data_IF_695415744769
#
_entry.id   IF_695415744769
#
_cell.length_a   1.000
_cell.length_b   1.000
_cell.length_c   1.000
_cell.angle_alpha   90.00
_cell.angle_beta   90.00
_cell.angle_gamma   90.00
#
_symmetry.space_group_name_H-M   'P 1'
#
loop_
_entity.id
_entity.type
_entity.pdbx_description
1 polymer ?
#
# COMPACT_ATOMS: atom_id res chain seq x y z
N UNK A 1 -36.10 -51.88 -20.01
CA UNK A 1 -36.34 -52.27 -18.08
C UNK A 1 -35.24 -51.75 -17.66
N UNK A 2 -34.45 -50.60 -17.73
CA UNK A 2 -35.20 -49.50 -17.10
C UNK A 2 -35.75 -49.59 -15.10
N UNK A 3 -35.04 -48.76 -14.23
CA UNK A 3 -34.96 -48.31 -12.98
C UNK A 3 -34.25 -49.14 -12.18
N UNK A 4 -33.54 -48.75 -11.25
CA UNK A 4 -33.28 -47.75 -10.70
C UNK A 4 -31.99 -47.85 -9.96
N UNK A 5 -31.09 -47.01 -10.40
CA UNK A 5 -31.29 -45.91 -9.63
C UNK A 5 -30.45 -45.53 -7.55
N UNK A 6 -29.48 -44.85 -7.73
CA UNK A 6 -29.10 -44.11 -6.18
C UNK A 6 -28.38 -45.79 -5.35
N UNK A 7 -27.43 -45.18 -4.82
CA UNK A 7 -26.37 -44.40 -4.30
C UNK A 7 -25.12 -45.35 -3.55
N UNK A 8 -24.01 -44.79 -4.12
CA UNK A 8 -22.98 -43.70 -3.33
C UNK A 8 -21.94 -43.39 -4.22
N UNK A 9 -21.76 -42.00 -4.25
CA UNK A 9 -20.27 -40.77 -4.73
C UNK A 9 -19.60 -41.46 -3.49
N UNK A 10 -18.76 -40.83 -4.31
CA UNK A 10 -17.46 -39.94 -3.39
C UNK A 10 -16.50 -41.56 -2.89
N UNK A 11 -15.20 -41.71 -3.65
CA UNK A 11 -13.99 -41.24 -2.87
C UNK A 11 -13.40 -40.77 -4.11
N UNK A 12 -13.57 -40.03 -4.67
CA UNK A 12 -12.54 -39.05 -5.02
C UNK A 12 -11.45 -38.05 -3.81
N UNK A 13 -10.48 -38.95 -3.05
CA UNK A 13 -9.44 -38.50 -2.39
C UNK A 13 -9.43 -37.45 -2.95
N UNK A 14 -9.83 -36.00 -2.66
CA UNK A 14 -9.53 -34.67 -2.82
C UNK A 14 -8.30 -34.57 -1.73
N UNK A 15 -7.35 -34.53 -2.47
CA UNK A 15 -5.81 -34.35 -1.86
C UNK A 15 -5.81 -32.59 -1.18
N UNK A 16 -6.71 -31.93 -0.14
CA UNK A 16 -6.47 -31.43 -0.10
C UNK A 16 -5.47 -30.93 0.20
N UNK A 17 -4.64 -30.54 -0.47
CA UNK A 17 -3.32 -29.62 -0.52
C UNK A 17 -3.67 -28.29 0.65
N UNK A 18 -3.14 -28.59 1.69
CA UNK A 18 -3.44 -27.60 2.85
C UNK A 18 -2.71 -26.03 1.99
N UNK A 19 -3.30 -25.15 1.57
CA UNK A 19 -2.62 -23.95 0.74
C UNK A 19 -1.67 -23.56 2.10
N UNK A 20 -0.42 -23.48 2.00
CA UNK A 20 0.43 -23.31 3.26
C UNK A 20 -0.40 -21.72 3.18
N UNK A 21 -0.72 -21.28 4.45
CA UNK A 21 -1.34 -19.93 4.93
C UNK A 21 -0.44 -18.68 4.64
N UNK A 22 -0.54 -18.55 3.09
CA UNK A 22 -0.09 -17.17 2.76
C UNK A 22 0.11 -16.07 4.25
N UNK A 23 1.59 -15.96 4.37
CA UNK A 23 2.07 -15.25 5.46
C UNK A 23 1.39 -13.49 5.04
N UNK A 24 0.45 -13.19 5.52
CA UNK A 24 0.41 -11.17 5.21
C UNK A 24 0.73 -10.44 5.97
N UNK A 25 1.28 -9.38 5.72
CA UNK A 25 1.49 -8.08 6.78
C UNK A 25 0.60 -7.81 7.24
N UNK A 26 0.84 -7.15 8.62
CA UNK A 26 0.22 -6.62 9.06
C UNK A 26 -0.07 -5.18 9.08
N UNK A 27 -0.78 -4.87 9.11
CA UNK A 27 -0.95 -3.12 8.76
C UNK A 27 -0.72 -2.42 9.25
N UNK A 28 0.33 -1.62 9.48
CA UNK A 28 0.29 -0.36 10.88
C UNK A 28 -0.28 0.40 10.85
N UNK A 29 -0.69 1.53 11.78
CA UNK A 29 -1.73 2.49 12.06
C UNK A 29 -0.89 3.32 10.99
N UNK A 30 -2.11 4.30 10.28
CA UNK A 30 -1.41 5.39 9.54
C UNK A 30 -0.43 6.66 10.15
N UNK A 31 0.02 7.69 9.46
CA UNK A 31 0.50 8.41 10.05
C UNK A 31 -0.19 9.28 10.96
N UNK A 32 0.10 9.42 12.35
CA UNK A 32 -0.52 10.97 12.78
C UNK A 32 -0.42 12.08 11.75
N UNK A 33 -2.09 12.58 11.79
CA UNK A 33 -1.54 13.98 11.06
C UNK A 33 -1.62 13.51 9.55
N UNK A 34 -1.57 12.45 9.23
CA UNK A 34 -1.17 12.15 7.58
C UNK A 34 -2.89 11.33 7.32
N UNK A 35 -1.86 10.47 6.25
CA UNK A 35 -2.24 9.05 5.42
C UNK A 35 -1.76 8.34 4.71
N UNK A 36 -2.12 6.79 4.58
CA UNK A 36 -1.76 5.57 3.77
C UNK A 36 -2.50 5.95 2.43
N UNK A 37 -1.78 5.82 1.17
CA UNK A 37 -2.39 4.89 0.18
C UNK A 37 -1.57 3.34 -0.10
N UNK A 38 -2.58 2.78 -0.18
CA UNK A 38 -2.24 1.32 -0.15
C UNK A 38 -2.72 0.34 -1.02
N UNK A 39 -1.89 -0.12 -1.87
CA UNK A 39 -2.32 -0.98 -3.36
C UNK A 39 -2.71 -2.66 -2.62
N UNK A 40 -3.72 -3.67 -3.03
CA UNK A 40 -4.21 -4.53 -2.68
C UNK A 40 -3.76 -5.65 -3.75
N UNK A 41 -3.77 -6.92 -3.16
CA UNK A 41 -3.71 -7.83 -3.91
C UNK A 41 -4.96 -8.38 -4.35
N UNK A 42 -5.19 -9.28 -5.59
CA UNK A 42 -6.34 -10.24 -5.77
C UNK A 42 -7.21 -11.12 -4.64
N UNK A 43 -6.37 -10.91 -3.99
CA UNK A 43 -6.93 -12.05 -2.28
C UNK A 43 -7.00 -10.94 -1.34
N UNK A 44 -7.30 -9.57 -1.45
CA UNK A 44 -7.62 -8.56 -0.78
C UNK A 44 -6.46 -8.22 0.35
N UNK A 45 -5.35 -8.67 0.00
CA UNK A 45 -4.33 -8.65 1.07
C UNK A 45 -3.47 -7.43 0.62
N UNK A 46 -2.81 -6.34 1.58
CA UNK A 46 -1.71 -5.54 1.46
C UNK A 46 -1.16 -5.62 0.62
N UNK A 47 -0.44 -4.49 -0.49
CA UNK A 47 0.95 -5.48 -0.79
C UNK A 47 1.90 -4.35 -1.35
N UNK A 48 1.29 -3.09 -1.29
CA UNK A 48 2.12 -1.85 -0.84
C UNK A 48 1.62 -0.25 -0.32
N UNK A 49 2.18 0.14 0.43
CA UNK A 49 1.99 1.37 0.69
C UNK A 49 2.83 2.90 0.79
N UNK A 50 2.20 3.89 0.57
CA UNK A 50 3.68 4.83 0.84
C UNK A 50 2.51 6.00 1.61
N UNK A 51 3.27 6.45 2.73
CA UNK A 51 2.76 7.64 3.95
C UNK A 51 2.68 8.65 3.27
N UNK A 52 1.89 9.64 3.64
CA UNK A 52 1.56 10.69 2.95
C UNK A 52 1.36 11.72 3.97
N UNK A 53 1.56 12.58 4.08
CA UNK A 53 1.47 14.13 5.14
C UNK A 53 0.46 15.53 4.52
N UNK A 54 -0.04 15.97 5.42
CA UNK A 54 -0.68 16.87 5.28
C UNK A 54 0.21 17.84 4.32
N UNK A 55 0.62 18.85 3.22
CA UNK A 55 1.43 19.86 2.86
C UNK A 55 1.82 20.56 4.02
N UNK A 56 1.16 21.14 5.01
CA UNK A 56 1.59 22.33 6.08
C UNK A 56 2.20 21.38 7.06
N UNK A 57 2.56 20.49 6.99
CA UNK A 57 3.24 19.22 8.10
C UNK A 57 4.45 18.76 6.98
N UNK A 58 5.03 17.80 8.00
CA UNK A 58 6.51 17.55 7.22
C UNK A 58 6.52 15.89 8.14
N UNK A 59 7.12 15.05 7.37
CA UNK A 59 7.84 13.59 8.38
C UNK A 59 8.41 13.68 8.97
N UNK A 60 7.86 13.17 10.19
CA UNK A 60 9.30 12.77 11.38
C UNK A 60 10.45 12.86 11.25
N UNK A 61 10.73 11.94 10.17
CA UNK A 61 12.01 10.98 9.65
C UNK A 61 11.75 10.63 8.16
N UNK A 62 13.04 10.35 7.12
CA UNK A 62 12.38 10.41 5.85
C UNK A 62 11.91 9.15 5.76
N UNK A 63 10.73 9.76 4.91
CA UNK A 63 9.76 7.78 4.30
C UNK A 63 10.57 7.14 3.74
N UNK A 64 10.74 5.52 3.48
CA UNK A 64 10.61 4.87 2.10
C UNK A 64 9.08 5.77 0.93
N UNK A 65 9.88 5.53 -0.24
CA UNK A 65 8.71 5.55 -1.09
C UNK A 65 7.89 5.09 -1.22
N UNK A 66 8.10 3.78 -0.82
CA UNK A 66 6.77 2.67 -0.87
C UNK A 66 7.59 1.49 -0.03
N UNK A 67 6.49 1.03 1.08
CA UNK A 67 6.61 -0.14 1.62
C UNK A 67 5.95 -0.90 1.08
N UNK A 68 6.53 -2.28 0.92
CA UNK A 68 5.95 -3.69 0.27
C UNK A 68 5.96 -4.98 0.98
N UNK A 69 4.71 -5.57 0.90
CA UNK A 69 4.76 -6.80 1.51
C UNK A 69 5.17 -8.23 0.57
N UNK A 70 6.09 -8.59 1.50
CA UNK A 70 6.46 -10.45 0.66
C UNK A 70 6.04 -11.14 1.88
N UNK A 71 6.21 -12.76 1.68
CA UNK A 71 6.26 -13.31 2.72
C UNK A 71 6.02 -12.96 4.32
N UNK A 72 4.59 -12.16 4.33
CA UNK A 72 4.69 -11.41 5.83
C UNK A 72 5.48 -10.65 5.80
N UNK A 73 6.46 -10.05 5.65
CA UNK A 73 7.25 -9.13 5.77
C UNK A 73 7.22 -7.81 5.19
N UNK A 74 7.55 -6.43 5.82
CA UNK A 74 7.15 -5.18 5.14
C UNK A 74 8.78 -4.99 4.73
N UNK A 75 9.20 -4.54 3.47
CA UNK A 75 10.41 -4.51 2.77
C UNK A 75 10.32 -2.85 2.26
N UNK A 76 10.83 -1.99 2.01
CA UNK A 76 11.57 -0.50 2.02
C UNK A 76 12.11 -0.41 0.57
N UNK A 77 10.91 -0.10 -0.46
CA UNK A 77 11.78 0.77 -1.59
C UNK A 77 12.54 2.10 -1.63
N UNK A 78 13.39 1.99 -1.79
CA UNK A 78 14.07 3.58 -1.95
C UNK A 78 14.86 3.56 -3.04
N UNK A 79 15.11 4.86 -3.81
CA UNK A 79 15.43 5.36 -4.87
C UNK A 79 17.16 5.31 -4.86
N UNK A 80 18.17 4.73 -5.43
CA UNK A 80 19.43 5.17 -5.29
C UNK A 80 19.59 6.95 -4.85
N UNK A 81 20.43 7.37 -3.90
CA UNK A 81 20.78 8.14 -3.67
C UNK A 81 20.20 9.18 -2.73
N UNK A 82 19.45 8.49 -1.90
CA UNK A 82 18.01 9.23 -1.27
C UNK A 82 18.47 8.33 0.18
N UNK A 83 18.35 9.23 1.39
CA UNK A 83 17.88 8.22 2.04
C UNK A 83 16.36 7.84 2.90
N UNK A 84 16.45 7.24 3.43
CA UNK A 84 14.95 6.31 4.16
C UNK A 84 15.31 6.18 5.64
N UNK A 85 14.62 6.14 6.60
CA UNK A 85 15.13 5.40 7.79
C UNK A 85 14.38 4.11 7.17
N UNK A 86 15.28 2.83 7.90
CA UNK A 86 14.70 1.57 7.39
C UNK A 86 13.81 1.46 9.25
N UNK A 87 13.14 2.12 9.32
CA UNK A 87 12.09 2.03 10.63
C UNK A 87 11.05 2.07 10.02
N UNK A 88 10.31 0.63 11.03
CA UNK A 88 8.73 0.98 11.16
C UNK A 88 8.61 0.87 12.34
N UNK A 89 7.13 1.25 12.79
CA UNK A 89 5.97 1.60 11.23
C UNK A 89 6.75 2.98 10.31
N UNK A 90 6.18 3.35 9.75
CA UNK A 90 6.22 4.43 8.76
C UNK A 90 5.76 5.99 9.81
N UNK A 91 6.91 7.21 9.25
CA UNK A 91 6.76 8.21 10.48
C UNK A 91 5.41 8.66 9.84
N UNK A 92 5.04 9.29 11.35
CA UNK A 92 4.08 10.34 11.28
C UNK A 92 4.25 11.80 11.23
N UNK A 93 3.26 11.94 10.88
CA UNK A 93 3.49 13.93 10.43
C UNK A 93 3.44 15.18 11.58
N UNK A 94 4.15 15.68 11.13
CA UNK A 94 4.57 16.97 12.54
C UNK A 94 5.47 18.12 11.74
N UNK A 95 5.25 19.03 12.62
CA UNK A 95 5.91 20.34 12.44
C UNK A 95 7.06 20.55 12.45
N UNK A 96 8.07 20.68 11.44
CA UNK A 96 9.27 21.03 11.21
C UNK A 96 9.82 22.35 11.11
N UNK A 97 11.21 22.75 11.29
CA UNK A 97 11.93 23.73 11.83
C UNK A 97 12.60 23.40 10.19
N UNK A 98 13.02 22.68 9.54
CA UNK A 98 13.47 22.12 8.01
C UNK A 98 12.68 21.42 7.29
N UNK A 99 12.82 21.04 5.91
CA UNK A 99 11.87 20.22 5.29
C UNK A 99 12.62 19.21 5.38
N UNK A 100 11.75 18.12 4.81
CA UNK A 100 12.64 16.63 4.33
C UNK A 100 12.88 16.91 2.82
N UNK A 101 13.56 15.73 2.55
CA UNK A 101 14.25 15.82 1.70
C UNK A 101 12.90 15.34 0.26
N UNK A 102 12.25 14.55 0.56
CA UNK A 102 10.86 13.86 0.03
C UNK A 102 10.14 15.29 -0.32
N UNK A 103 10.00 16.43 1.27
CA UNK A 103 9.04 17.48 0.32
C UNK A 103 9.70 18.53 -0.70
N UNK A 104 11.38 18.78 -0.39
CA UNK A 104 11.97 18.95 -1.60
C UNK A 104 12.16 18.35 -2.96
N UNK A 105 11.59 17.19 -3.28
CA UNK A 105 11.52 16.30 -4.52
C UNK A 105 11.06 16.90 -5.08
N UNK A 106 10.99 16.02 -6.51
CA UNK A 106 10.23 16.08 -7.18
C UNK A 106 8.98 15.15 -7.47
N UNK A 107 8.93 14.22 -6.42
CA UNK A 107 7.94 13.86 -6.06
C UNK A 107 6.74 13.95 -5.00
N UNK A 108 7.42 14.84 -4.33
CA UNK A 108 6.51 15.72 -3.32
C UNK A 108 5.06 15.75 -3.23
N UNK A 109 4.63 15.70 -4.47
CA UNK A 109 3.06 15.46 -4.97
C UNK A 109 2.62 14.46 -4.25
N UNK A 110 3.09 13.10 -4.77
CA UNK A 110 2.92 11.95 -3.74
C UNK A 110 3.01 11.92 -2.44
N UNK A 111 3.82 12.53 -2.00
CA UNK A 111 3.45 12.45 -0.83
C UNK A 111 3.36 13.89 0.28
N UNK A 112 2.65 14.00 -0.16
CA UNK A 112 1.88 15.32 0.47
C UNK A 112 0.32 16.02 -0.37
N UNK A 113 -0.37 16.19 0.60
CA UNK A 113 -1.30 16.40 0.14
C UNK A 113 -2.23 17.62 0.81
N UNK A 114 -3.25 18.22 0.25
CA UNK A 114 -4.06 19.43 0.75
C UNK A 114 -5.70 18.73 1.05
N UNK A 115 -6.59 19.58 1.76
CA UNK A 115 -7.32 19.21 2.25
C UNK A 115 -7.62 18.74 3.50
N UNK A 116 -9.14 17.98 3.29
CA UNK A 116 -9.27 17.05 4.90
C UNK A 116 -9.34 15.67 4.38
N UNK A 117 -8.50 14.57 4.88
CA UNK A 117 -7.85 13.20 4.24
C UNK A 117 -9.11 12.62 4.87
N UNK A 118 -10.42 12.92 5.10
CA UNK A 118 -11.71 12.25 5.13
C UNK A 118 -12.29 12.82 4.34
N UNK A 119 -12.41 13.42 3.51
CA UNK A 119 -12.88 14.15 2.04
C UNK A 119 -12.49 13.17 0.96
N UNK A 120 -13.60 12.25 0.54
CA UNK A 120 -13.49 11.30 -0.53
C UNK A 120 -12.93 11.81 -2.22
N UNK A 121 -12.79 13.21 -2.29
CA UNK A 121 -11.98 13.99 -3.41
C UNK A 121 -10.69 14.18 -2.97
N UNK A 122 -10.32 14.49 -1.66
CA UNK A 122 -8.78 14.27 -1.43
C UNK A 122 -8.48 13.07 -1.27
N UNK A 123 -9.36 11.96 -0.74
CA UNK A 123 -8.75 10.61 -1.43
C UNK A 123 -8.46 10.17 -2.44
N UNK A 124 -9.61 10.16 -3.07
CA UNK A 124 -9.14 10.18 -4.94
C UNK A 124 -7.67 10.87 -5.81
N UNK A 125 -8.00 11.98 -5.38
CA UNK A 125 -6.46 12.92 -5.60
C UNK A 125 -5.23 11.85 -4.52
N UNK A 126 -5.25 11.44 -3.91
CA UNK A 126 -4.37 10.71 -3.26
C UNK A 126 -3.96 9.25 -3.91
N UNK A 127 -5.11 8.93 -4.32
CA UNK A 127 -5.14 7.45 -4.70
C UNK A 127 -4.61 7.80 -5.95
N UNK A 128 -4.64 8.49 -6.78
CA UNK A 128 -4.44 8.84 -8.65
C UNK A 128 -2.81 9.03 -8.41
N UNK A 129 -2.50 10.13 -7.40
CA UNK A 129 -1.35 10.45 -7.64
C UNK A 129 -0.19 9.17 -6.53
N UNK A 130 -0.84 8.26 -6.08
CA UNK A 130 -0.12 7.11 -5.73
C UNK A 130 -0.05 5.82 -7.03
N UNK A 131 -0.95 6.36 -7.81
CA UNK A 131 -0.78 4.79 -8.64
C UNK A 131 -0.10 6.22 -9.90
N UNK A 132 -0.22 6.59 -10.17
CA UNK A 132 0.82 7.61 -11.46
C UNK A 132 2.52 7.39 -10.70
N UNK A 133 2.53 7.60 -9.34
CA UNK A 133 4.27 7.22 -8.88
C UNK A 133 4.40 6.01 -9.21
N UNK A 134 3.28 4.87 -8.51
CA UNK A 134 3.97 3.34 -9.06
C UNK A 134 4.44 3.02 -10.15
N UNK A 135 3.62 3.75 -11.62
CA UNK A 135 3.49 3.62 -12.58
C UNK A 135 4.71 4.38 -13.27
N UNK A 136 5.62 4.89 -12.61
CA UNK A 136 6.59 5.81 -13.19
C UNK A 136 7.67 4.70 -13.56
N UNK A 137 8.20 5.01 -15.22
CA UNK A 137 9.41 3.57 -15.63
C UNK A 137 10.45 3.53 -14.90
N UNK A 138 10.84 3.86 -14.17
CA UNK A 138 11.62 4.19 -13.01
C UNK A 138 11.29 3.23 -11.88
N UNK A 139 10.13 2.84 -11.82
CA UNK A 139 9.46 1.38 -10.35
C UNK A 139 9.60 0.10 -11.29
N UNK A 140 10.43 -0.91 -10.77
CA UNK A 140 10.30 -2.08 -10.51
C UNK A 140 8.76 -2.28 -11.77
N UNK A 141 8.46 -3.06 -12.40
CA UNK A 141 6.94 -3.73 -12.92
C UNK A 141 6.50 -4.17 -12.11
N UNK A 142 6.57 -5.01 -11.38
CA UNK A 142 6.60 -5.84 -10.35
C UNK A 142 5.26 -5.37 -9.38
N UNK A 143 5.55 -3.92 -9.43
CA UNK A 143 5.09 -2.85 -8.59
C UNK A 143 2.91 -3.01 -9.10
N UNK A 144 3.66 -2.71 -10.29
CA UNK A 144 2.16 -1.88 -10.92
C UNK A 144 2.06 -2.48 -12.30
N UNK A 145 2.72 -2.70 -13.31
CA UNK A 145 2.69 -2.78 -14.59
C UNK A 145 2.50 -4.25 -14.86
N UNK A 146 3.06 -5.45 -14.46
CA UNK A 146 2.98 -6.83 -14.26
C UNK A 146 1.67 -7.55 -13.16
N UNK A 147 0.62 -6.39 -12.84
CA UNK A 147 -0.40 -6.52 -11.80
C UNK A 147 -1.79 -5.76 -12.65
N UNK A 148 -2.92 -7.22 -12.50
CA UNK A 148 -3.78 -6.38 -13.51
C UNK A 148 -4.93 -5.87 -12.06
N UNK A 149 -4.58 -6.22 -10.84
CA UNK A 149 -4.92 -5.60 -9.79
C UNK A 149 -4.47 -4.10 -9.66
N UNK A 150 -3.69 -3.03 -10.47
CA UNK A 150 -2.96 -2.35 -10.05
C UNK A 150 -3.93 -1.18 -10.81
N UNK A 151 -4.96 -0.87 -10.64
CA UNK A 151 -5.70 0.05 -10.64
C UNK A 151 -6.38 1.18 -9.27
N UNK A 152 -6.72 2.58 -9.91
CA UNK A 152 -7.46 3.36 -8.85
C UNK A 152 -8.31 2.80 -7.64
N UNK A 153 -9.19 1.69 -8.07
CA UNK A 153 -10.19 1.06 -7.53
C UNK A 153 -9.49 0.57 -6.81
N UNK A 154 -8.62 -0.22 -6.53
CA UNK A 154 -7.66 -1.10 -5.76
C UNK A 154 -7.04 -0.22 -4.87
N UNK A 155 -6.70 0.96 -4.38
CA UNK A 155 -5.78 1.49 -3.99
C UNK A 155 -6.90 2.36 -2.66
N UNK A 156 -6.78 1.60 -1.64
CA UNK A 156 -7.19 2.24 -0.34
C UNK A 156 -6.65 3.35 0.37
N UNK A 157 -7.12 4.70 1.02
CA UNK A 157 -6.58 5.30 1.48
C UNK A 157 -6.95 5.05 2.98
N UNK A 158 -6.07 4.92 3.92
CA UNK A 158 -6.35 5.09 5.61
C UNK A 158 -5.49 5.95 5.77
N UNK A 159 -6.25 6.40 6.64
CA UNK A 159 -6.65 8.25 7.52
C UNK A 159 -6.12 7.98 8.66
N UNK A 160 -4.82 8.44 8.88
CA UNK A 160 -4.33 8.59 10.51
C UNK A 160 -5.19 9.25 11.48
N UNK A 161 -4.94 9.29 12.88
CA UNK A 161 -5.26 9.83 13.75
C UNK A 161 -5.29 11.58 13.84
N UNK A 162 -5.87 12.17 14.61
CA UNK A 162 -5.47 13.65 14.43
C UNK A 162 -6.29 14.34 13.19
N UNK A 163 -7.36 14.11 12.46
CA UNK A 163 -7.96 14.81 11.69
C UNK A 163 -9.47 14.71 12.05
#
# INVERSE_FOLDING_TARGET
>A
MILQYFILNVLLATIATAKKGEKTCLLYAAPKNGALACSYNDAGEVFSCAAMCRSSLDFVFEPAYLYYCTGGQWHLYIFPGLAASPSLPWPDCYNKASPSQIKTSKYKSTFFFDGDARDPSVQDAMKTKFLEFIKIPSFPPFFCDQKPDCTKENIKVHVGAGF
#
